data_IF_989792744675
#
_entry.id   IF_989792744675
#
_cell.length_a   1.000
_cell.length_b   1.000
_cell.length_c   1.000
_cell.angle_alpha   90.00
_cell.angle_beta   90.00
_cell.angle_gamma   90.00
#
_symmetry.space_group_name_H-M   'P 1'
#
loop_
_entity.id
_entity.type
_entity.pdbx_description
1 polymer ?
#
# COMPACT_ATOMS: atom_id res chain seq x y z
N UNK A 1 -10.75 1.31 -2.17
CA UNK A 1 -11.02 -0.30 -2.11
C UNK A 1 -9.95 -1.08 -1.36
N UNK A 2 -10.20 -1.76 -0.22
CA UNK A 2 -8.55 -2.41 0.38
C UNK A 2 -9.32 -3.92 -0.20
N UNK A 3 -8.54 -4.78 -1.23
CA UNK A 3 -8.77 -5.93 -1.31
C UNK A 3 -7.80 -6.74 -0.13
N UNK A 4 -8.42 -7.92 0.49
CA UNK A 4 -8.22 -8.56 1.41
C UNK A 4 -6.96 -9.83 0.66
N UNK A 5 -5.90 -9.51 0.77
CA UNK A 5 -5.20 -10.37 -0.31
C UNK A 5 -3.73 -11.16 1.02
N UNK A 6 -3.99 -12.25 1.22
CA UNK A 6 -3.01 -13.08 2.32
C UNK A 6 -3.13 -12.21 3.83
N UNK A 7 -4.12 -12.15 4.24
CA UNK A 7 -4.53 -11.68 5.57
C UNK A 7 -4.00 -9.82 5.74
N UNK A 8 -3.15 -9.24 4.63
CA UNK A 8 -3.12 -7.72 4.70
C UNK A 8 -4.49 -7.22 3.68
N UNK A 9 -4.60 -5.97 4.30
CA UNK A 9 -5.65 -5.39 3.84
C UNK A 9 -4.62 -4.41 2.44
N UNK A 10 -4.61 -5.10 1.43
CA UNK A 10 -3.47 -3.96 0.36
C UNK A 10 -5.03 -2.96 -0.28
N UNK A 11 -4.39 -1.50 -0.14
CA UNK A 11 -5.23 -0.31 -0.87
C UNK A 11 -5.11 -0.32 -2.45
N UNK A 12 -6.22 -1.05 -3.01
CA UNK A 12 -6.01 -1.00 -4.47
C UNK A 12 -5.12 0.67 -5.33
N UNK A 13 -5.28 1.38 -4.76
CA UNK A 13 -4.69 2.59 -5.34
C UNK A 13 -2.83 2.31 -5.47
N UNK A 14 -2.62 1.81 -4.01
CA UNK A 14 -0.79 0.96 -4.59
C UNK A 14 -0.52 0.52 -5.63
N UNK A 15 -1.54 -0.93 -5.76
CA UNK A 15 -1.40 -1.33 -6.45
C UNK A 15 -1.39 -0.88 -7.71
N UNK A 16 -2.31 -0.16 -8.49
CA UNK A 16 -2.58 0.88 -9.57
C UNK A 16 -1.26 1.57 -9.41
N UNK A 17 -0.46 2.45 -8.95
CA UNK A 17 0.44 2.96 -8.53
C UNK A 17 1.70 2.66 -8.78
N UNK A 18 2.29 1.05 -7.81
CA UNK A 18 3.12 0.18 -8.25
C UNK A 18 3.09 -0.08 -9.82
N UNK A 19 1.76 -0.89 -10.28
CA UNK A 19 1.87 -1.12 -11.85
C UNK A 19 2.10 0.09 -12.62
N UNK A 20 1.99 1.67 -12.14
CA UNK A 20 2.15 2.59 -13.58
C UNK A 20 3.60 2.84 -13.01
N UNK A 21 3.99 2.96 -11.78
CA UNK A 21 5.62 3.10 -11.78
C UNK A 21 6.39 2.04 -12.69
N UNK A 22 6.34 0.36 -12.43
CA UNK A 22 6.67 -0.46 -13.24
C UNK A 22 6.91 0.03 -14.92
N UNK A 23 5.29 0.02 -15.38
CA UNK A 23 5.79 0.57 -16.85
C UNK A 23 6.38 1.95 -17.10
N UNK A 24 6.19 2.36 -16.14
CA UNK A 24 7.44 4.07 -16.06
C UNK A 24 8.91 3.70 -15.89
N UNK A 25 9.64 2.91 -15.42
CA UNK A 25 10.28 1.94 -15.24
C UNK A 25 11.25 1.26 -16.67
N UNK A 26 10.35 0.64 -17.18
CA UNK A 26 10.55 -0.13 -18.22
C UNK A 26 10.47 1.07 -19.48
N UNK A 27 9.43 1.99 -19.63
CA UNK A 27 9.70 3.20 -20.20
C UNK A 27 10.40 3.46 -20.39
N UNK A 28 11.23 3.90 -19.23
CA UNK A 28 12.07 5.08 -18.82
C UNK A 28 13.64 3.93 -19.62
N UNK A 29 14.04 3.13 -19.37
CA UNK A 29 15.16 2.10 -20.10
C UNK A 29 14.77 2.33 -21.17
N UNK A 30 13.79 1.53 -22.00
CA UNK A 30 13.59 1.93 -23.75
C UNK A 30 14.19 3.32 -24.25
N UNK A 31 13.07 4.36 -23.48
CA UNK A 31 13.44 5.39 -23.99
C UNK A 31 14.90 6.10 -23.87
N UNK A 32 15.90 5.49 -22.93
CA UNK A 32 17.49 6.02 -23.04
C UNK A 32 17.96 5.09 -23.78
N UNK A 33 17.60 4.12 -24.23
CA UNK A 33 17.91 3.27 -25.39
C UNK A 33 18.06 3.87 -26.45
N UNK A 34 16.78 4.47 -26.97
CA UNK A 34 16.49 5.04 -28.14
C UNK A 34 16.75 6.16 -28.35
N UNK A 35 16.87 7.06 -26.96
CA UNK A 35 17.82 8.32 -27.08
C UNK A 35 19.28 8.15 -27.46
N UNK A 36 20.21 7.39 -27.02
CA UNK A 36 21.57 7.34 -27.09
C UNK A 36 22.11 6.33 -28.42
N UNK A 37 21.05 5.51 -28.99
CA UNK A 37 20.78 4.74 -30.61
C UNK A 37 20.72 5.92 -31.88
N UNK A 38 21.85 6.01 -32.75
CA UNK A 38 21.59 7.45 -33.45
C UNK A 38 20.72 6.96 -34.40
N UNK A 39 19.91 8.16 -34.60
CA UNK A 39 18.45 7.80 -35.41
C UNK A 39 18.16 7.36 -36.84
N UNK A 40 19.43 7.09 -37.38
CA UNK A 40 19.87 6.78 -38.87
C UNK A 40 20.42 4.96 -39.02
N UNK A 41 20.48 4.31 -37.94
CA UNK A 41 20.81 3.10 -37.57
C UNK A 41 19.90 2.51 -38.00
N UNK A 42 19.90 1.16 -39.18
CA UNK A 42 18.61 0.41 -39.70
C UNK A 42 18.54 -0.94 -38.54
N UNK A 43 19.64 -0.87 -37.14
CA UNK A 43 19.18 -1.82 -36.13
C UNK A 43 18.40 -1.40 -35.12
N UNK A 44 17.57 -0.25 -35.29
CA UNK A 44 16.76 0.51 -34.16
C UNK A 44 15.67 -0.57 -33.99
N UNK A 45 15.33 -1.16 -34.98
CA UNK A 45 13.83 -2.41 -34.37
C UNK A 45 14.45 -3.86 -34.14
N UNK A 46 15.61 -4.30 -34.27
CA UNK A 46 15.97 -5.20 -33.45
C UNK A 46 16.65 -4.62 -32.12
N UNK A 47 16.79 -3.42 -31.44
CA UNK A 47 17.08 -2.89 -30.30
C UNK A 47 16.06 -3.04 -28.95
N UNK A 48 14.50 -3.49 -29.60
CA UNK A 48 13.74 -3.31 -28.79
C UNK A 48 13.60 -5.09 -27.99
N UNK A 49 13.72 -5.77 -28.78
CA UNK A 49 13.87 -7.29 -28.20
C UNK A 49 15.32 -7.72 -27.20
N UNK A 50 16.40 -6.88 -28.18
CA UNK A 50 17.61 -7.16 -26.95
C UNK A 50 17.60 -6.07 -26.25
N UNK A 51 16.97 -4.91 -25.28
CA UNK A 51 16.71 -4.58 -24.76
C UNK A 51 15.71 -5.25 -23.81
N UNK A 52 14.90 -6.25 -23.99
CA UNK A 52 13.77 -6.25 -22.74
C UNK A 52 14.47 -7.08 -21.88
N UNK A 53 14.91 -8.22 -21.83
CA UNK A 53 16.09 -8.63 -20.32
C UNK A 53 16.49 -7.43 -19.85
N UNK A 54 17.36 -6.46 -19.91
CA UNK A 54 17.84 -5.42 -19.81
C UNK A 54 16.83 -4.58 -18.92
N UNK A 55 15.96 -4.25 -19.54
CA UNK A 55 14.64 -3.24 -19.19
C UNK A 55 13.56 -4.47 -18.24
N UNK A 56 13.63 -5.41 -18.48
CA UNK A 56 13.12 -6.35 -17.02
C UNK A 56 13.84 -6.14 -15.76
N UNK A 57 14.94 -6.74 -15.68
CA UNK A 57 16.28 -6.15 -14.80
C UNK A 57 16.02 -5.00 -14.18
N UNK A 58 16.13 -4.10 -14.98
CA UNK A 58 16.14 -2.45 -14.66
C UNK A 58 14.78 -2.07 -13.91
N UNK A 59 13.55 -2.64 -14.61
CA UNK A 59 12.46 -2.19 -13.32
C UNK A 59 12.39 -3.44 -12.45
N UNK A 60 12.71 -4.37 -12.17
CA UNK A 60 12.56 -4.99 -11.06
C UNK A 60 13.30 -4.81 -9.47
N UNK A 61 15.03 -4.25 -10.38
CA UNK A 61 15.88 -3.80 -9.13
C UNK A 61 15.35 -2.48 -8.52
N UNK A 62 14.82 -1.22 -10.10
CA UNK A 62 14.03 -0.47 -9.14
C UNK A 62 12.78 -0.44 -8.37
N UNK A 63 11.81 -1.27 -8.63
CA UNK A 63 10.86 -1.88 -7.90
C UNK A 63 10.97 -2.20 -6.64
N UNK A 64 12.27 -3.14 -6.68
CA UNK A 64 12.53 -3.58 -5.18
C UNK A 64 13.16 -2.46 -4.55
N UNK A 65 13.83 -1.29 -4.68
CA UNK A 65 14.80 -0.54 -3.87
C UNK A 65 13.75 0.55 -3.57
N UNK A 66 12.66 0.86 -4.71
CA UNK A 66 11.30 1.92 -3.89
C UNK A 66 10.52 1.30 -2.79
N UNK A 67 10.39 -0.31 -3.22
CA UNK A 67 10.20 -1.41 -1.93
C UNK A 67 10.70 -1.20 -0.81
N UNK A 68 11.77 -1.33 -1.13
CA UNK A 68 13.09 -1.23 0.45
C UNK A 68 13.13 0.04 1.08
N UNK A 69 13.03 1.62 0.40
CA UNK A 69 12.67 2.38 0.98
C UNK A 69 10.98 3.31 1.22
N UNK A 70 10.53 1.84 1.67
CA UNK A 70 9.13 2.04 1.86
C UNK A 70 8.30 3.06 1.06
N UNK A 71 8.08 3.25 0.05
CA UNK A 71 7.72 4.14 -0.84
C UNK A 71 6.24 3.47 -0.91
N UNK A 72 6.28 2.04 -1.07
CA UNK A 72 4.56 1.56 -0.89
C UNK A 72 3.57 1.95 0.58
N UNK A 73 4.19 2.08 1.20
CA UNK A 73 3.92 2.37 2.62
C UNK A 73 2.57 3.35 2.82
N UNK A 74 1.14 3.22 2.97
CA UNK A 74 0.38 3.88 2.81
C UNK A 74 0.05 4.79 4.08
N UNK A 75 1.02 4.53 5.34
CA UNK A 75 1.24 5.41 6.77
C UNK A 75 2.06 6.50 6.45
N UNK A 76 2.82 6.79 5.49
CA UNK A 76 4.01 7.26 5.12
C UNK A 76 3.65 8.91 4.95
N UNK A 77 4.49 9.22 6.11
CA UNK A 77 3.93 11.45 6.53
C UNK A 77 5.22 12.08 5.71
N UNK A 78 5.18 11.99 4.34
CA UNK A 78 6.18 12.48 3.34
C UNK A 78 5.83 14.02 3.42
N UNK A 79 6.36 15.54 3.64
CA UNK A 79 6.15 16.59 2.66
C UNK A 79 6.57 16.30 1.12
N UNK A 80 6.61 16.81 0.66
CA UNK A 80 7.34 16.62 -1.02
C UNK A 80 8.52 16.18 -1.20
N UNK A 81 9.16 17.13 -0.42
CA UNK A 81 10.35 16.92 -0.93
C UNK A 81 11.23 15.16 0.71
N UNK A 82 10.67 15.01 1.21
CA UNK A 82 10.81 13.83 1.90
C UNK A 82 10.42 12.31 1.09
N UNK A 83 9.89 12.91 -0.16
CA UNK A 83 9.06 11.86 -1.20
C UNK A 83 10.09 11.92 -2.31
N UNK A 84 10.48 12.38 -2.51
CA UNK A 84 11.52 13.09 -3.33
C UNK A 84 12.97 12.92 -3.04
N UNK A 85 13.31 13.06 -1.64
CA UNK A 85 14.98 12.60 -1.21
C UNK A 85 14.53 10.70 -1.07
N UNK A 86 13.97 10.45 -1.04
CA UNK A 86 13.69 8.74 -0.98
C UNK A 86 13.43 8.27 -2.44
N UNK A 87 12.92 8.72 -3.23
CA UNK A 87 12.86 8.35 -4.69
C UNK A 87 14.02 8.45 -5.52
N UNK A 88 14.77 9.80 -4.87
CA UNK A 88 16.02 9.71 -5.00
C UNK A 88 16.72 8.86 -4.62
N UNK A 89 17.36 9.05 -3.56
CA UNK A 89 17.50 7.06 -2.55
C UNK A 89 17.73 6.26 -2.95
N UNK A 90 16.31 5.54 -4.09
CA UNK A 90 16.35 4.61 -4.11
C UNK A 90 16.49 4.52 -6.00
N UNK A 91 16.48 5.52 -6.00
CA UNK A 91 16.94 5.58 -7.60
C UNK A 91 18.92 5.61 -7.89
N UNK A 92 19.50 5.88 -7.19
CA UNK A 92 20.75 5.52 -6.70
C UNK A 92 21.11 4.00 -6.37
N UNK A 93 20.35 3.78 -5.20
CA UNK A 93 20.57 2.30 -4.41
C UNK A 93 20.42 0.93 -5.90
N UNK A 94 19.33 1.39 -6.63
CA UNK A 94 19.16 0.38 -7.69
C UNK A 94 19.75 0.61 -8.85
N UNK A 95 20.49 2.13 -8.88
CA UNK A 95 21.31 2.14 -10.27
C UNK A 95 22.71 1.27 -9.61
N UNK A 96 23.18 1.55 -8.84
CA UNK A 96 24.44 1.04 -7.68
C UNK A 96 24.34 -0.36 -7.90
N UNK A 97 22.99 -1.05 -7.59
CA UNK A 97 23.00 -2.33 -7.19
C UNK A 97 23.05 -2.95 -8.88
N UNK A 98 22.16 -2.89 -9.75
CA UNK A 98 22.38 -2.45 -11.05
C UNK A 98 23.94 -2.92 -12.10
N UNK A 99 24.76 -1.61 -11.27
CA UNK A 99 26.07 -1.98 -12.00
C UNK A 99 27.19 -3.00 -11.35
N UNK A 100 26.73 -3.09 -9.68
CA UNK A 100 27.41 -4.56 -9.16
C UNK A 100 26.48 -5.56 -10.64
N UNK A 101 25.53 -5.68 -10.92
CA UNK A 101 25.23 -7.21 -11.37
C UNK A 101 25.51 -7.02 -12.70
N UNK A 102 26.03 -6.04 -13.46
CA UNK A 102 26.33 -5.50 -14.60
C UNK A 102 28.07 -6.25 -14.60
N UNK A 103 28.81 -6.48 -13.47
CA UNK A 103 29.87 -7.26 -13.13
C UNK A 103 29.76 -8.79 -13.13
N UNK A 104 28.66 -9.07 -12.26
CA UNK A 104 28.49 -10.76 -12.48
C UNK A 104 27.90 -11.15 -13.50
N UNK A 105 27.40 -10.61 -14.31
CA UNK A 105 26.45 -11.19 -15.46
C UNK A 105 26.88 -10.13 -16.92
N UNK A 106 28.19 -10.25 -17.93
CA UNK A 106 28.15 -9.16 -18.77
C UNK A 106 27.58 -9.28 -19.53
N UNK A 107 26.96 -10.06 -19.72
CA UNK A 107 25.93 -10.48 -20.93
C UNK A 107 24.91 -9.38 -21.33
N UNK A 108 24.74 -8.57 -19.92
CA UNK A 108 23.36 -7.63 -19.69
C UNK A 108 23.80 -6.73 -19.20
N UNK A 109 25.30 -6.31 -19.62
CA UNK A 109 25.71 -5.27 -19.71
C UNK A 109 24.89 -3.77 -20.38
N UNK A 110 24.76 -3.10 -19.51
CA UNK A 110 24.58 -1.52 -20.39
C UNK A 110 25.59 -0.30 -20.39
N UNK A 111 25.86 0.34 -21.37
CA UNK A 111 26.51 1.62 -21.56
C UNK A 111 26.73 2.41 -20.39
N UNK A 112 26.73 2.80 -19.69
CA UNK A 112 27.18 4.03 -18.23
C UNK A 112 26.39 5.20 -18.55
N UNK A 113 26.47 5.79 -20.41
CA UNK A 113 25.25 6.40 -20.10
C UNK A 113 24.34 6.65 -20.55
N UNK A 114 23.73 4.66 -21.04
CA UNK A 114 22.36 4.40 -21.59
C UNK A 114 21.86 4.23 -19.93
N UNK A 115 22.61 4.19 -18.80
CA UNK A 115 21.93 3.41 -17.37
C UNK A 115 21.56 5.00 -16.48
N UNK A 116 22.09 5.82 -17.17
CA UNK A 116 22.39 7.45 -16.44
C UNK A 116 21.21 7.79 -16.58
N UNK A 117 21.05 8.23 -18.42
CA UNK A 117 19.96 8.83 -19.27
C UNK A 117 18.48 7.93 -18.05
N UNK A 118 18.30 6.93 -18.13
CA UNK A 118 17.68 5.67 -17.65
C UNK A 118 17.26 6.13 -16.51
N UNK A 119 17.98 6.34 -15.06
CA UNK A 119 17.89 6.56 -13.93
C UNK A 119 17.30 8.16 -13.80
N UNK A 120 17.94 9.15 -14.82
CA UNK A 120 17.45 10.05 -14.91
C UNK A 120 15.68 10.17 -15.37
N UNK A 121 15.60 9.77 -15.94
CA UNK A 121 13.61 8.93 -16.91
C UNK A 121 13.06 8.50 -15.59
N UNK A 122 13.50 7.91 -14.86
CA UNK A 122 12.95 6.84 -13.51
C UNK A 122 12.36 7.81 -12.83
N UNK A 123 13.86 8.64 -12.48
CA UNK A 123 13.61 9.71 -11.72
C UNK A 123 12.11 10.65 -11.49
N UNK A 124 12.39 11.39 -12.54
CA UNK A 124 11.84 12.31 -12.98
C UNK A 124 10.06 11.60 -13.34
N UNK A 125 9.92 10.58 -14.22
CA UNK A 125 8.89 9.67 -14.20
C UNK A 125 7.92 9.41 -12.51
N UNK A 126 9.22 8.40 -11.40
CA UNK A 126 8.52 8.72 -10.56
C UNK A 126 7.87 9.39 -9.93
N UNK A 127 8.21 11.05 -9.40
CA UNK A 127 8.38 11.86 -9.01
C UNK A 127 6.91 12.63 -9.46
N UNK A 128 6.54 12.56 -10.85
CA UNK A 128 5.42 12.94 -11.67
C UNK A 128 4.36 12.30 -11.26
N UNK A 129 4.95 10.44 -11.35
CA UNK A 129 3.50 9.85 -11.57
C UNK A 129 3.05 10.08 -9.39
N UNK A 130 3.86 9.92 -9.14
CA UNK A 130 3.71 10.29 -7.08
C UNK A 130 3.07 11.65 -6.61
N UNK A 131 3.55 12.84 -7.44
CA UNK A 131 2.72 14.02 -7.28
C UNK A 131 1.05 13.82 -7.99
N UNK A 132 0.91 13.17 -8.87
CA UNK A 132 -0.18 13.10 -9.80
C UNK A 132 -1.09 12.17 -9.05
N UNK A 133 -0.59 10.99 -8.30
CA UNK A 133 -1.10 9.74 -7.56
C UNK A 133 -1.78 10.80 -6.31
N UNK A 134 -0.47 11.43 -5.50
CA UNK A 134 -1.28 12.45 -4.53
C UNK A 134 -2.17 13.31 -4.53
N UNK A 135 -2.24 13.75 -5.88
CA UNK A 135 -3.20 14.71 -6.35
C UNK A 135 -4.71 14.22 -6.48
N UNK A 136 -4.35 13.00 -7.30
CA UNK A 136 -5.72 12.49 -8.22
C UNK A 136 -6.29 11.23 -6.63
N UNK A 137 -5.54 10.74 -5.77
CA UNK A 137 -6.01 10.22 -4.62
C UNK A 137 -6.29 10.63 -3.24
N UNK A 138 -6.44 11.88 -3.55
CA UNK A 138 -6.91 12.72 -2.59
C UNK A 138 -8.79 13.01 -2.79
N UNK A 139 -8.66 13.10 -3.87
CA UNK A 139 -10.51 13.19 -4.67
C UNK A 139 -10.96 11.85 -4.44
N UNK A 140 -12.29 11.83 -3.47
CA UNK A 140 -13.40 11.42 -3.06
C UNK A 140 -13.08 10.13 -3.88
N UNK A 141 -13.21 9.68 -5.18
CA UNK A 141 -13.40 8.59 -6.19
C UNK A 141 -12.98 7.55 -5.40
N UNK A 142 -11.76 7.09 -4.80
CA UNK A 142 -11.15 6.06 -3.98
C UNK A 142 -11.50 5.82 -2.73
N UNK A 143 -12.53 6.80 -2.04
CA UNK A 143 -12.92 6.50 -1.09
C UNK A 143 -14.19 5.58 -0.80
N UNK A 144 -14.17 5.09 0.37
CA UNK A 144 -15.21 4.29 0.78
C UNK A 144 -16.21 5.30 1.26
N UNK A 145 -17.41 4.95 0.87
CA UNK A 145 -18.65 5.91 1.27
C UNK A 145 -19.22 5.10 2.59
N UNK A 146 -18.69 5.43 3.71
CA UNK A 146 -19.40 5.03 5.23
C UNK A 146 -20.21 5.54 5.50
N UNK A 147 -21.66 4.58 5.88
CA UNK A 147 -22.61 4.49 6.82
C UNK A 147 -22.37 4.16 8.07
N UNK A 148 -22.55 5.35 9.18
CA UNK A 148 -22.22 4.54 10.68
C UNK A 148 -23.71 4.42 11.40
N UNK A 149 -23.26 3.02 12.00
CA UNK A 149 -25.03 2.83 12.27
C UNK A 149 -24.28 2.93 14.10
N UNK A 150 -24.84 4.31 14.78
CA UNK A 150 -24.44 4.44 16.02
C UNK A 150 -24.08 5.55 15.89
N UNK A 151 -24.42 6.61 16.67
CA UNK A 151 -23.71 7.64 17.30
C UNK A 151 -23.53 8.15 19.33
N UNK A 152 -22.98 6.80 19.23
CA UNK A 152 -22.95 6.83 20.86
C UNK A 152 -21.07 7.06 20.76
N UNK A 153 -20.74 6.59 22.09
CA UNK A 153 -19.70 6.22 22.40
C UNK A 153 -18.54 5.50 21.29
N UNK A 154 -18.74 4.89 21.19
CA UNK A 154 -18.39 3.70 19.91
C UNK A 154 -17.98 4.42 19.08
N UNK A 155 -19.59 5.23 18.40
CA UNK A 155 -19.54 6.09 16.97
C UNK A 155 -18.24 7.12 17.01
N UNK A 156 -18.12 7.86 18.20
CA UNK A 156 -17.55 8.73 18.62
C UNK A 156 -15.56 8.43 18.07
N UNK A 157 -15.37 7.27 18.35
CA UNK A 157 -14.27 6.63 17.91
C UNK A 157 -13.49 6.83 16.89
N UNK A 158 -14.78 6.79 15.84
CA UNK A 158 -14.15 7.05 14.25
C UNK A 158 -13.95 8.77 13.79
N UNK A 159 -14.85 9.63 14.40
CA UNK A 159 -14.62 11.32 14.64
C UNK A 159 -13.68 11.76 15.06
N UNK A 160 -12.79 10.75 16.78
CA UNK A 160 -11.37 10.64 16.86
C UNK A 160 -10.42 10.32 16.35
N UNK A 161 -10.50 10.19 14.90
CA UNK A 161 -9.09 10.10 14.27
C UNK A 161 -8.44 11.23 13.45
N UNK A 162 -7.95 11.69 13.89
CA UNK A 162 -7.17 13.38 14.08
C UNK A 162 -6.23 12.86 12.44
N UNK A 163 -6.07 11.86 12.47
CA UNK A 163 -4.93 12.05 11.19
C UNK A 163 -5.35 12.01 9.68
N UNK A 164 -5.28 12.98 8.70
CA UNK A 164 -5.07 12.32 7.82
C UNK A 164 -5.35 11.26 6.79
N UNK A 165 -4.10 10.46 7.18
CA UNK A 165 -3.40 9.66 6.96
C UNK A 165 -4.70 8.26 7.10
N UNK A 166 -5.57 8.45 8.65
CA UNK A 166 -6.19 7.38 8.76
C UNK A 166 -7.83 7.48 8.63
N UNK A 167 -8.07 8.80 7.30
CA UNK A 167 -9.20 9.10 6.91
C UNK A 167 -9.31 9.18 5.25
N UNK A 168 -7.81 8.13 4.92
CA UNK A 168 -7.26 8.71 3.42
C UNK A 168 -8.30 7.53 2.81
N UNK A 169 -8.99 6.36 3.49
CA UNK A 169 -9.57 4.98 2.66
C UNK A 169 -11.38 5.39 2.71
N UNK A 170 -11.67 6.14 3.95
CA UNK A 170 -13.31 6.12 3.53
C UNK A 170 -13.57 8.03 4.15
N UNK A 171 -14.78 8.05 3.51
CA UNK A 171 -15.88 9.13 3.80
C UNK A 171 -16.99 9.20 4.59
N UNK A 172 -17.10 9.16 5.94
CA UNK A 172 -18.15 9.33 6.87
C UNK A 172 -19.61 9.86 5.91
N UNK A 173 -20.39 9.26 5.57
CA UNK A 173 -21.57 9.68 4.97
C UNK A 173 -22.63 10.73 6.06
N UNK A 174 -22.52 9.88 6.82
CA UNK A 174 -23.58 10.32 7.73
C UNK A 174 -23.55 9.32 9.54
N UNK A 175 -24.23 9.45 9.98
CA UNK A 175 -24.56 8.61 11.18
C UNK A 175 -26.36 8.81 11.76
N UNK A 176 -26.29 7.31 11.88
CA UNK A 176 -27.60 6.75 11.92
C UNK A 176 -27.74 6.26 13.14
N UNK A 177 -28.80 7.23 14.46
CA UNK A 177 -28.77 7.08 16.18
C UNK A 177 -29.48 5.62 16.50
N UNK A 178 -28.72 4.29 16.97
CA UNK A 178 -28.71 3.34 17.19
C UNK A 178 -29.52 3.54 18.87
N UNK A 179 -30.84 2.74 19.34
CA UNK A 179 -31.12 2.87 20.36
C UNK A 179 -30.52 2.31 21.47
N UNK A 180 -30.29 2.86 22.47
CA UNK A 180 -29.44 2.63 23.43
C UNK A 180 -28.43 3.86 23.64
N UNK A 181 -27.68 4.26 22.74
CA UNK A 181 -26.58 4.67 22.38
C UNK A 181 -26.80 6.02 23.52
N UNK A 182 -25.47 6.21 24.09
CA UNK A 182 -25.56 6.89 25.18
C UNK A 182 -24.90 8.59 24.40
N UNK A 183 -26.27 9.05 24.44
CA UNK A 183 -25.75 10.62 23.98
C UNK A 183 -24.53 11.30 24.13
N UNK A 184 -23.89 11.07 23.82
CA UNK A 184 -22.85 12.19 23.82
C UNK A 184 -23.24 13.34 22.86
N UNK A 185 -23.23 14.33 23.77
CA UNK A 185 -24.08 15.41 23.31
C UNK A 185 -23.22 16.38 21.92
N UNK A 186 -23.52 16.50 21.13
CA UNK A 186 -23.10 16.99 19.56
C UNK A 186 -22.10 16.05 18.77
N UNK A 187 -22.30 15.45 18.24
CA UNK A 187 -21.37 14.69 17.36
C UNK A 187 -20.68 16.04 16.34
N UNK A 188 -19.24 15.87 15.98
CA UNK A 188 -18.51 17.07 15.58
C UNK A 188 -19.39 17.77 14.01
N UNK A 189 -20.53 17.38 13.65
CA UNK A 189 -21.62 17.46 12.76
C UNK A 189 -22.96 17.11 13.02
N UNK A 190 -23.71 17.83 13.62
CA UNK A 190 -25.38 17.87 13.69
C UNK A 190 -25.61 17.04 12.68
N UNK A 191 -25.25 18.01 11.15
CA UNK A 191 -25.81 18.21 9.98
C UNK A 191 -25.79 17.13 9.21
N UNK A 192 -24.87 15.73 10.10
CA UNK A 192 -24.63 14.27 9.51
C UNK A 192 -25.61 13.61 9.89
N UNK A 193 -26.29 13.87 11.31
CA UNK A 193 -27.20 12.69 11.99
C UNK A 193 -28.54 12.84 10.77
N UNK A 194 -28.22 11.38 10.19
CA UNK A 194 -29.51 10.48 9.26
C UNK A 194 -30.49 9.60 10.18
N UNK A 195 -31.77 10.53 10.17
CA UNK A 195 -32.85 10.12 11.25
C UNK A 195 -34.18 10.03 10.35
N UNK A 196 -35.16 8.84 10.48
CA UNK A 196 -36.03 8.52 10.67
C UNK A 196 -36.54 7.65 8.86
N UNK A 197 -35.46 7.21 8.41
CA UNK A 197 -35.50 6.48 7.51
C UNK A 197 -35.18 5.06 7.29
N UNK A 198 -35.44 4.05 6.47
CA UNK A 198 -34.89 2.81 6.73
C UNK A 198 -33.54 2.60 5.89
N UNK A 199 -32.10 2.31 6.40
CA UNK A 199 -31.05 1.92 6.08
C UNK A 199 -30.75 1.75 5.11
N UNK A 200 -31.93 1.04 4.14
CA UNK A 200 -31.08 0.37 2.54
C UNK A 200 -31.52 1.85 1.88
N UNK A 201 -32.68 2.67 2.39
CA UNK A 201 -33.07 3.77 1.70
C UNK A 201 -31.93 4.65 1.66
N UNK A 202 -31.33 5.09 3.00
CA UNK A 202 -30.34 5.85 3.40
C UNK A 202 -28.76 5.45 2.52
N UNK A 203 -28.80 4.01 2.44
CA UNK A 203 -27.94 3.68 1.42
C UNK A 203 -28.04 3.79 -0.04
N UNK A 204 -28.73 4.00 -0.16
CA UNK A 204 -29.31 3.95 -2.09
C UNK A 204 -29.17 5.85 -1.93
N UNK A 205 -29.82 6.63 -1.19
CA UNK A 205 -29.72 8.42 -1.49
C UNK A 205 -28.17 8.53 -1.26
N UNK A 206 -27.67 8.13 -0.34
CA UNK A 206 -26.30 8.42 0.05
C UNK A 206 -24.94 7.52 -0.88
N UNK A 207 -25.38 6.72 -2.00
CA UNK A 207 -24.59 5.88 -2.70
C UNK A 207 -23.51 5.01 -1.63
N UNK A 208 -24.26 4.38 -0.54
CA UNK A 208 -22.92 3.70 0.51
C UNK A 208 -22.46 2.72 -0.08
N UNK A 209 -20.95 2.39 0.27
CA UNK A 209 -20.41 1.43 0.14
C UNK A 209 -20.53 0.03 1.24
N UNK A 210 -20.56 0.94 2.68
CA UNK A 210 -19.92 0.31 3.31
C UNK A 210 -20.92 1.29 4.93
N UNK A 211 -21.53 0.25 5.38
CA UNK A 211 -22.09 0.17 6.96
C UNK A 211 -21.36 -0.25 7.94
N UNK A 212 -20.81 0.63 8.97
CA UNK A 212 -20.32 0.42 10.51
C UNK A 212 -20.68 0.16 11.33
N UNK A 213 -20.87 -0.72 11.87
CA UNK A 213 -21.78 -0.89 12.97
C UNK A 213 -21.10 -0.38 14.65
N UNK A 214 -21.50 0.04 15.10
CA UNK A 214 -20.78 1.38 15.85
C UNK A 214 -21.83 1.67 17.13
N UNK A 215 -22.81 0.50 17.82
CA UNK A 215 -23.87 0.98 18.63
C UNK A 215 -23.08 0.50 19.89
N UNK A 216 -23.43 1.22 21.20
CA UNK A 216 -22.89 1.04 22.44
C UNK A 216 -23.12 -0.32 22.89
N UNK A 217 -24.65 -0.49 23.09
CA UNK A 217 -25.09 -1.71 23.50
C UNK A 217 -25.56 -2.96 22.14
N UNK A 218 -25.34 -3.64 22.06
CA UNK A 218 -26.12 -4.64 21.04
C UNK A 218 -27.21 -5.89 21.50
N UNK A 219 -27.64 -5.61 22.82
CA UNK A 219 -28.46 -6.58 23.86
C UNK A 219 -29.58 -5.80 23.14
N UNK A 220 -29.80 -4.29 22.79
CA UNK A 220 -30.86 -3.64 22.11
C UNK A 220 -31.22 -4.17 21.14
N UNK A 221 -32.28 -3.35 20.20
CA UNK A 221 -32.38 -3.64 18.78
C UNK A 221 -31.95 -3.67 17.76
N UNK A 222 -30.88 -4.24 17.90
CA UNK A 222 -30.11 -4.65 16.78
C UNK A 222 -31.22 -5.04 15.62
N UNK A 223 -30.85 -4.05 14.74
CA UNK A 223 -31.83 -4.25 13.16
C UNK A 223 -30.67 -4.97 12.13
N UNK A 224 -31.40 -6.44 12.74
CA UNK A 224 -30.55 -7.72 11.80
C UNK A 224 -31.47 -7.68 10.22
N UNK A 225 -32.63 -7.30 10.42
CA UNK A 225 -33.15 -7.63 9.04
C UNK A 225 -33.07 -6.75 7.62
N UNK A 226 -32.43 -5.16 8.34
CA UNK A 226 -32.34 -4.22 7.63
C UNK A 226 -31.00 -4.39 7.32
N UNK A 227 -30.25 -4.61 8.17
CA UNK A 227 -28.45 -4.95 7.44
C UNK A 227 -28.72 -6.28 6.76
N UNK A 228 -29.47 -7.05 6.80
CA UNK A 228 -29.16 -8.25 5.93
C UNK A 228 -29.62 -7.68 4.53
N UNK A 229 -30.37 -7.22 4.32
CA UNK A 229 -31.39 -6.19 3.39
C UNK A 229 -30.35 -5.32 2.73
N UNK A 230 -29.38 -4.51 3.08
CA UNK A 230 -28.54 -3.85 2.98
C UNK A 230 -27.69 -4.55 2.22
N UNK A 231 -26.79 -5.56 3.12
CA UNK A 231 -26.15 -6.81 2.86
C UNK A 231 -26.05 -7.27 0.84
N UNK A 232 -27.81 -8.09 1.09
CA UNK A 232 -28.07 -8.41 0.02
C UNK A 232 -28.16 -7.60 -1.28
N UNK A 233 -28.08 -6.17 -0.71
CA UNK A 233 -28.28 -5.25 -2.03
C UNK A 233 -26.54 -4.90 -2.06
N UNK A 234 -25.63 -5.79 -1.87
CA UNK A 234 -24.54 -5.15 -1.94
C UNK A 234 -23.19 -4.67 -1.22
N UNK A 235 -23.98 -3.59 -0.21
CA UNK A 235 -23.71 -2.99 1.09
C UNK A 235 -22.72 -3.60 1.64
N UNK A 236 -21.11 -3.47 2.19
CA UNK A 236 -20.46 -4.08 3.46
C UNK A 236 -20.79 -3.73 4.57
N UNK A 237 -20.67 -4.82 5.47
CA UNK A 237 -21.31 -4.42 6.94
C UNK A 237 -19.67 -4.90 7.63
N UNK A 238 -19.63 -3.80 8.36
CA UNK A 238 -18.92 -4.28 9.13
C UNK A 238 -18.53 -3.81 10.37
N UNK A 239 -18.11 -4.40 11.43
CA UNK A 239 -17.77 -4.08 12.68
C UNK A 239 -17.05 -3.03 13.17
N UNK A 240 -17.32 -2.38 14.22
CA UNK A 240 -16.44 -1.11 14.60
C UNK A 240 -14.89 -1.01 14.41
N UNK A 241 -14.93 -2.04 15.09
CA UNK A 241 -13.31 -2.90 15.43
C UNK A 241 -12.64 -3.31 14.64
N UNK A 242 -12.82 -4.36 13.64
CA UNK A 242 -12.48 -4.64 12.62
C UNK A 242 -12.36 -3.59 11.51
N UNK A 243 -13.49 -2.35 11.51
CA UNK A 243 -13.02 -1.31 10.74
C UNK A 243 -11.85 -0.33 11.44
N UNK A 244 -11.70 -0.14 12.82
CA UNK A 244 -11.01 0.75 12.89
C UNK A 244 -9.53 -0.30 12.85
N UNK A 245 -9.51 -1.33 13.25
CA UNK A 245 -8.04 -2.31 12.80
C UNK A 245 -7.81 -1.98 11.29
N UNK A 246 -8.76 -2.27 10.09
CA UNK A 246 -8.72 -1.87 8.91
C UNK A 246 -7.94 -0.62 8.06
N UNK A 247 -8.77 0.39 8.89
CA UNK A 247 -7.87 2.05 8.82
C UNK A 247 -6.84 2.31 9.41
N UNK A 248 -6.89 1.71 10.60
CA UNK A 248 -5.50 2.43 11.42
C UNK A 248 -4.25 1.30 11.60
N UNK A 249 -4.28 -0.13 10.98
CA UNK A 249 -3.66 -1.36 11.31
C UNK A 249 -3.51 -1.29 12.56
N UNK A 250 -4.06 -1.08 13.49
CA UNK A 250 -3.89 -0.95 14.96
C UNK A 250 -5.36 -2.00 15.72
N UNK A 251 -5.39 -2.52 16.67
CA UNK A 251 -6.38 -2.94 17.85
C UNK A 251 -6.46 -2.29 18.44
N UNK A 252 -7.39 -1.23 18.51
CA UNK A 252 -7.94 -0.24 19.67
C UNK A 252 -8.83 -1.01 21.01
N UNK A 253 -7.78 -1.68 21.86
CA UNK A 253 -8.23 -2.05 23.18
C UNK A 253 -9.42 -1.17 23.98
N UNK A 254 -10.26 0.65 23.51
CA UNK A 254 -11.03 1.10 24.18
C UNK A 254 -12.37 0.96 23.65
N UNK A 255 -12.37 -0.15 22.11
CA UNK A 255 -13.93 -1.09 21.77
C UNK A 255 -13.77 -1.92 21.77
N UNK A 256 -12.95 -2.84 22.63
CA UNK A 256 -12.14 -4.43 22.21
C UNK A 256 -14.01 -4.53 23.14
N UNK A 257 -14.10 -6.09 22.58
CA UNK A 257 -15.27 -6.84 23.19
C UNK A 257 -14.38 -8.31 23.23
N UNK A 258 -14.20 -9.16 24.42
CA UNK A 258 -13.77 -10.26 24.27
C UNK A 258 -14.31 -11.51 23.49
N UNK A 259 -15.43 -11.46 23.10
CA UNK A 259 -16.24 -12.28 22.08
C UNK A 259 -14.88 -12.23 20.56
N UNK A 260 -14.82 -10.73 19.73
CA UNK A 260 -13.98 -10.59 18.93
C UNK A 260 -12.50 -10.47 18.97
N UNK A 261 -12.20 -11.10 20.38
CA UNK A 261 -10.80 -11.68 20.28
C UNK A 261 -10.71 -13.47 19.72
N UNK A 262 -11.69 -13.89 20.22
CA UNK A 262 -11.65 -15.46 20.21
C UNK A 262 -12.49 -15.69 18.40
N UNK A 263 -13.40 -14.29 18.05
CA UNK A 263 -13.16 -14.56 16.47
C UNK A 263 -13.19 -14.08 15.44
N UNK A 264 -11.77 -12.89 16.13
CA UNK A 264 -10.83 -12.52 15.00
C UNK A 264 -9.88 -13.47 14.56
N UNK A 265 -9.63 -13.15 13.07
CA UNK A 265 -8.87 -14.34 12.65
C UNK A 265 -7.10 -14.10 12.42
N UNK A 266 -6.97 -13.15 13.00
CA UNK A 266 -5.29 -12.37 13.46
C UNK A 266 -4.59 -13.53 14.21
N UNK A 267 -5.21 -14.03 15.22
CA UNK A 267 -4.36 -15.10 15.90
C UNK A 267 -3.59 -16.50 15.09
N UNK A 268 -4.12 -16.63 13.98
CA UNK A 268 -3.03 -17.57 12.95
C UNK A 268 -2.38 -16.85 12.40
N UNK A 269 -1.01 -17.12 12.57
CA UNK A 269 0.23 -17.08 12.04
C UNK A 269 0.04 -17.81 10.58
N UNK A 270 -0.05 -17.40 9.52
CA UNK A 270 -0.05 -18.20 7.93
C UNK A 270 1.28 -18.52 8.18
N UNK A 271 1.00 -20.01 7.99
CA UNK A 271 2.38 -20.94 7.68
C UNK A 271 3.26 -20.19 6.59
N UNK A 272 2.72 -20.27 5.21
CA UNK A 272 3.30 -19.24 4.52
C UNK A 272 3.79 -17.58 4.43
N UNK A 273 3.36 -17.54 5.50
CA UNK A 273 4.01 -15.95 5.47
C UNK A 273 5.58 -16.54 6.25
N UNK A 274 5.48 -17.19 7.43
CA UNK A 274 6.44 -17.71 8.56
C UNK A 274 7.51 -18.40 7.60
N UNK A 275 6.80 -19.21 6.20
CA UNK A 275 7.67 -19.87 5.42
C UNK A 275 8.48 -18.74 4.63
N UNK A 276 7.98 -17.79 3.70
CA UNK A 276 8.22 -17.11 3.17
C UNK A 276 9.82 -16.41 3.77
N UNK A 277 9.36 -16.05 4.80
CA UNK A 277 10.33 -14.64 5.56
C UNK A 277 11.30 -15.79 6.31
N UNK A 278 11.44 -17.29 5.79
CA UNK A 278 12.51 -18.04 6.29
C UNK A 278 13.23 -18.41 5.07
N UNK A 279 12.34 -18.57 3.95
CA UNK A 279 13.14 -18.99 2.95
C UNK A 279 13.84 -17.47 2.45
N UNK A 280 13.27 -15.85 2.66
CA UNK A 280 14.25 -14.91 1.97
C UNK A 280 15.33 -14.77 3.13
N UNK A 281 15.52 -15.52 3.99
CA UNK A 281 16.33 -14.98 5.51
C UNK A 281 17.02 -16.19 5.03
N UNK A 282 17.04 -17.45 4.46
CA UNK A 282 18.14 -18.30 4.45
C UNK A 282 18.79 -17.94 3.04
N UNK A 283 18.03 -17.67 2.12
CA UNK A 283 18.78 -17.11 0.48
C UNK A 283 19.84 -15.77 0.53
N UNK A 284 19.25 -14.73 1.42
CA UNK A 284 20.26 -13.12 1.59
C UNK A 284 21.04 -13.88 2.75
N UNK A 285 20.84 -15.03 4.04
CA UNK A 285 21.99 -15.10 4.45
C UNK A 285 23.22 -16.16 3.70
N UNK A 286 22.44 -16.97 2.85
CA UNK A 286 23.79 -17.61 1.32
C UNK A 286 24.51 -16.61 0.76
N UNK A 287 23.79 -15.79 0.33
CA UNK A 287 24.17 -14.90 -0.98
C UNK A 287 25.32 -14.06 0.15
N UNK A 288 24.86 -13.78 1.37
CA UNK A 288 26.01 -12.61 2.30
C UNK A 288 26.97 -13.82 2.52
N UNK A 289 27.45 -14.99 2.90
CA UNK A 289 28.41 -16.13 2.76
C UNK A 289 29.22 -16.07 1.61
N UNK A 290 28.38 -16.57 0.18
CA UNK A 290 29.43 -16.79 -0.48
C UNK A 290 30.11 -15.31 -0.74
N UNK A 291 29.53 -14.20 -0.89
CA UNK A 291 30.00 -12.65 -0.55
C UNK A 291 31.45 -12.67 0.33
N UNK A 292 30.70 -13.10 1.19
CA UNK A 292 32.06 -12.79 2.51
C UNK A 292 32.91 -13.68 2.86
N UNK A 293 32.97 -15.14 2.56
CA UNK A 293 33.77 -16.28 2.08
C UNK A 293 35.13 -15.29 1.51
N UNK A 294 35.75 -14.81 0.11
CA UNK A 294 36.64 -14.73 0.21
C UNK A 294 36.92 -13.37 1.09
N UNK A 295 36.90 -12.72 1.58
CA UNK A 295 36.93 -12.27 2.57
C UNK A 295 37.62 -12.79 4.22
N UNK A 296 36.97 -13.48 4.25
CA UNK A 296 36.93 -15.20 5.45
C UNK A 296 38.25 -15.36 5.20
N UNK A 297 38.65 -16.15 4.08
CA UNK A 297 39.15 -16.86 3.44
C UNK A 297 40.77 -16.25 3.85
N UNK A 298 40.41 -14.44 2.95
CA UNK A 298 41.90 -13.59 3.45
C UNK A 298 42.20 -13.37 5.02
N UNK A 299 41.22 -13.46 5.46
CA UNK A 299 41.40 -13.14 7.12
C UNK A 299 42.05 -14.97 7.95
N UNK A 300 41.68 -15.63 7.45
CA UNK A 300 41.73 -16.77 7.97
C UNK A 300 43.54 -17.26 7.78
N UNK A 301 43.69 -17.19 5.94
CA UNK A 301 45.09 -16.69 5.70
C UNK A 301 46.08 -16.24 6.48
N UNK A 302 45.49 -14.65 6.61
CA UNK A 302 46.48 -13.88 7.17
C UNK A 302 46.64 -13.81 8.82
N UNK A 303 46.03 -14.84 9.41
CA UNK A 303 46.07 -14.89 10.96
C UNK A 303 46.89 -16.80 10.92
N UNK A 304 46.98 -17.33 9.84
CA UNK A 304 47.73 -18.91 9.99
C UNK A 304 49.48 -18.29 9.58
N UNK A 305 49.76 -16.65 8.93
CA UNK A 305 51.36 -16.38 8.49
C UNK A 305 51.60 -15.90 9.42
N UNK A 306 50.71 -14.62 10.11
CA UNK A 306 51.63 -14.38 11.45
C UNK A 306 51.76 -15.21 12.71
#
# INVERSE_FOLDING_TARGET
MAIRIFRHYWQLPLAVLAIAEAVTFFAAMQLAAVVRTPILDPAAGSTFSQMLPRALLFTAVMFIAMTAMGLYNARQRSRLLGLLTRVAASVVGATMLIAIVFYLVPQLHIGRGTLSIAALFAFVGASVIRVLFDRLANEDVFKRRVLVYGNGKRAHSIARLRRRSDRRGFVVVGYVPAEGDQALGAAHNPERILEGKDLLTLCREHDVDEIVVAMDDRRRQFPMDQLLECRLEGVEIIELVSFLERETGKVRLDVLNPSWMIFSEGFRQGRIHSTLERTFDILASLILLVVALPVMLLTALAIKLT
#
